data_IF_889382092304
#
_entry.id   IF_889382092304
#
_cell.length_a   1.000
_cell.length_b   1.000
_cell.length_c   1.000
_cell.angle_alpha   90.00
_cell.angle_beta   90.00
_cell.angle_gamma   90.00
#
_symmetry.space_group_name_H-M   'P 1'
#
loop_
_entity.id
_entity.type
_entity.pdbx_description
1 polymer ?
#
# COMPACT_ATOMS: atom_id res chain seq x y z
N UNK A 1 13.96 18.77 3.92
CA UNK A 1 13.09 17.30 3.80
C UNK A 1 12.84 16.96 4.94
N UNK A 2 13.90 15.97 4.90
CA UNK A 2 14.04 14.69 6.23
C UNK A 2 14.16 15.24 7.22
N UNK A 3 14.41 16.81 7.84
CA UNK A 3 14.44 17.39 8.56
C UNK A 3 13.00 17.83 9.57
N UNK A 4 12.10 18.37 8.04
CA UNK A 4 10.65 18.86 8.48
C UNK A 4 9.71 17.35 8.64
N UNK A 5 10.06 16.24 8.11
CA UNK A 5 9.45 15.12 8.54
C UNK A 5 9.51 14.24 9.82
N UNK A 6 10.91 14.71 10.33
CA UNK A 6 11.38 14.49 11.78
C UNK A 6 10.45 15.45 13.00
N UNK A 7 10.74 16.52 12.18
CA UNK A 7 9.71 18.45 13.30
C UNK A 7 8.52 17.91 13.44
N UNK A 8 8.05 17.98 12.23
CA UNK A 8 6.59 17.59 12.25
C UNK A 8 5.67 16.20 10.77
N UNK A 9 6.04 15.19 11.48
CA UNK A 9 5.73 14.09 11.15
C UNK A 9 4.26 14.16 10.76
N UNK A 10 3.95 13.48 9.41
CA UNK A 10 2.57 13.56 8.93
C UNK A 10 1.31 12.41 9.99
N UNK A 11 0.58 12.53 10.09
CA UNK A 11 0.07 11.11 10.19
C UNK A 11 0.23 9.97 9.98
N UNK A 12 0.54 9.16 10.45
CA UNK A 12 1.10 7.01 10.39
C UNK A 12 2.16 7.60 8.87
N UNK A 13 2.72 8.27 8.98
CA UNK A 13 3.94 8.03 8.19
C UNK A 13 5.69 8.46 8.79
N UNK A 14 6.12 7.58 8.38
CA UNK A 14 7.49 7.40 9.03
C UNK A 14 8.51 7.50 7.97
N UNK A 15 10.29 7.62 8.36
CA UNK A 15 11.38 8.09 7.80
C UNK A 15 12.20 7.33 8.21
N UNK A 16 13.19 6.50 7.47
CA UNK A 16 14.49 6.15 8.08
C UNK A 16 15.50 6.20 6.93
N UNK A 17 16.29 7.68 6.43
CA UNK A 17 17.36 7.83 6.19
C UNK A 17 18.23 6.72 6.20
N UNK A 18 18.65 6.16 4.37
CA UNK A 18 19.92 5.25 4.51
C UNK A 18 20.88 6.06 4.91
N UNK A 19 22.04 5.24 5.65
CA UNK A 19 22.82 5.34 6.54
C UNK A 19 24.46 6.05 5.45
N UNK A 20 24.24 4.98 4.32
CA UNK A 20 25.52 5.22 3.51
C UNK A 20 25.23 6.23 2.38
N UNK A 21 23.86 6.43 2.25
CA UNK A 21 23.44 7.00 1.12
C UNK A 21 22.42 8.01 1.13
N UNK A 22 22.72 9.46 1.55
CA UNK A 22 22.02 10.56 1.75
C UNK A 22 20.98 10.56 0.86
N UNK A 23 20.77 10.18 -0.18
CA UNK A 23 19.26 10.84 -1.39
C UNK A 23 18.79 9.43 -1.60
N UNK A 24 19.28 8.28 -0.94
CA UNK A 24 17.88 6.92 -0.71
C UNK A 24 17.39 7.64 1.08
N UNK A 25 16.06 7.27 0.67
CA UNK A 25 14.87 7.17 2.06
C UNK A 25 14.30 5.63 2.04
N UNK A 26 14.28 5.23 3.58
CA UNK A 26 13.20 4.39 3.72
C UNK A 26 11.93 5.01 4.11
N UNK A 27 11.00 4.62 4.12
CA UNK A 27 9.55 5.23 4.06
C UNK A 27 8.22 4.51 4.43
N UNK A 28 7.56 4.56 5.76
CA UNK A 28 6.86 3.63 5.72
C UNK A 28 5.86 4.88 6.00
N UNK A 29 4.21 4.30 5.68
CA UNK A 29 2.96 4.76 5.32
C UNK A 29 2.05 3.56 6.44
N UNK A 30 1.65 3.87 7.22
CA UNK A 30 0.79 3.08 7.60
C UNK A 30 -0.76 2.99 7.09
N UNK A 31 -1.49 2.54 6.74
CA UNK A 31 -2.82 2.45 5.97
C UNK A 31 -3.68 2.93 6.96
N UNK A 32 -4.67 4.34 6.28
CA UNK A 32 -5.25 5.06 7.03
C UNK A 32 -6.60 4.14 7.17
N UNK A 33 -7.23 4.62 8.48
CA UNK A 33 -8.69 4.54 8.83
C UNK A 33 -9.84 4.39 8.23
N UNK A 34 -10.59 3.42 8.26
CA UNK A 34 -12.03 3.07 7.60
C UNK A 34 -11.55 2.81 6.25
N UNK A 35 -9.96 2.54 6.00
CA UNK A 35 -10.16 1.83 4.71
C UNK A 35 -9.71 0.34 4.35
N UNK A 36 -9.92 -0.10 3.46
CA UNK A 36 -9.07 -1.54 3.07
C UNK A 36 -7.96 -1.57 3.13
N UNK A 37 -6.91 -0.75 3.85
CA UNK A 37 -5.42 -0.56 3.75
C UNK A 37 -5.21 -0.24 5.45
N UNK A 38 -6.58 -0.43 6.59
CA UNK A 38 -6.43 0.23 8.02
C UNK A 38 -5.19 -0.74 8.31
N UNK A 39 -4.72 -0.08 8.91
CA UNK A 39 -2.98 -0.77 9.80
C UNK A 39 -2.36 -1.26 9.29
N UNK A 40 -2.38 -1.68 8.07
CA UNK A 40 -1.12 -2.05 6.76
C UNK A 40 0.20 -1.75 7.02
N UNK A 41 1.50 -1.72 7.15
CA UNK A 41 2.73 -1.31 6.76
C UNK A 41 3.18 -1.23 5.39
N UNK A 42 2.91 -0.33 4.82
CA UNK A 42 3.60 -0.22 3.29
C UNK A 42 4.56 0.40 3.17
N UNK A 43 5.85 -0.27 3.15
CA UNK A 43 7.10 0.21 2.95
C UNK A 43 7.26 0.73 1.41
N UNK A 44 8.18 1.75 1.59
CA UNK A 44 8.49 2.84 0.00
C UNK A 44 10.17 2.70 0.45
N UNK A 45 10.46 2.30 -1.05
CA UNK A 45 12.21 2.81 -1.08
C UNK A 45 11.81 3.87 -2.22
N UNK A 46 12.27 5.23 -1.51
CA UNK A 46 12.97 6.46 -2.14
C UNK A 46 13.76 7.07 -2.92
N UNK A 47 14.46 7.29 -3.80
CA UNK A 47 15.70 7.89 -4.03
C UNK A 47 15.32 9.11 -4.67
N UNK A 48 16.31 10.14 -4.21
CA UNK A 48 16.26 11.48 -5.02
C UNK A 48 17.24 11.59 -6.29
N UNK A 49 16.98 11.73 -7.15
CA UNK A 49 17.99 11.92 -8.27
C UNK A 49 18.94 13.38 -7.89
N UNK A 50 20.35 13.26 -8.54
CA UNK A 50 21.40 14.28 -8.13
C UNK A 50 21.24 15.48 -8.15
N UNK A 51 19.86 15.92 -9.15
CA UNK A 51 19.23 17.64 -9.38
C UNK A 51 18.24 17.39 -8.51
N UNK A 52 17.99 17.05 -7.40
CA UNK A 52 16.71 16.99 -6.71
C UNK A 52 16.82 18.06 -5.68
N UNK A 53 16.05 19.20 -5.76
CA UNK A 53 14.48 19.46 -6.05
C UNK A 53 14.06 19.54 -7.31
N UNK A 54 14.52 19.84 -8.57
CA UNK A 54 14.58 20.36 -9.90
C UNK A 54 14.00 19.00 -10.57
N UNK A 55 14.01 18.03 -10.28
CA UNK A 55 13.47 16.61 -10.66
C UNK A 55 13.26 15.92 -9.60
N UNK A 56 11.78 15.22 -10.06
CA UNK A 56 11.11 14.22 -8.88
C UNK A 56 12.34 13.54 -8.39
N UNK A 57 11.82 12.56 -6.96
CA UNK A 57 12.39 11.67 -6.54
C UNK A 57 12.04 10.13 -7.43
N UNK A 58 12.46 9.49 -7.82
CA UNK A 58 11.85 7.78 -8.10
C UNK A 58 11.46 7.19 -6.28
N UNK A 59 10.30 6.54 -6.41
CA UNK A 59 9.65 5.99 -5.91
C UNK A 59 8.73 4.62 -5.89
N UNK A 60 9.62 4.13 -5.20
CA UNK A 60 8.89 1.76 -4.98
C UNK A 60 8.14 1.87 -3.96
N UNK A 61 6.89 1.48 -4.09
CA UNK A 61 6.43 0.47 -3.27
C UNK A 61 7.52 -1.14 -3.08
N UNK A 62 7.67 -1.52 -1.59
CA UNK A 62 8.08 -2.80 -1.55
C UNK A 62 7.46 -3.42 -0.91
N UNK A 63 6.48 -3.43 -0.16
CA UNK A 63 5.27 -3.74 -0.07
C UNK A 63 4.43 -4.93 -0.83
N UNK A 64 4.95 -5.54 -1.83
CA UNK A 64 4.50 -5.65 -2.90
C UNK A 64 4.23 -7.85 -2.73
N UNK A 65 4.60 -8.42 -1.64
CA UNK A 65 4.29 -9.99 -1.53
C UNK A 65 5.17 -10.50 -2.51
N UNK A 66 6.19 -10.11 -2.97
CA UNK A 66 7.75 -10.67 -3.31
C UNK A 66 6.72 -10.61 -4.97
N UNK A 67 6.26 -9.42 -5.61
CA UNK A 67 5.53 -8.92 -6.96
C UNK A 67 4.34 -10.06 -6.63
N UNK A 68 3.13 -10.20 -6.15
CA UNK A 68 2.33 -11.02 -6.53
C UNK A 68 1.33 -9.89 -5.67
N UNK A 69 1.35 -8.56 -5.70
CA UNK A 69 -0.05 -8.29 -5.14
C UNK A 69 -0.24 -6.71 -5.73
N UNK A 70 -1.39 -6.31 -6.37
CA UNK A 70 -1.55 -5.04 -6.76
C UNK A 70 -2.03 -4.44 -5.97
N UNK A 71 -1.67 -3.53 -4.88
CA UNK A 71 -2.97 -2.70 -3.93
C UNK A 71 -3.25 -2.09 -4.03
N UNK A 72 -3.33 -1.60 -5.22
CA UNK A 72 -4.11 -0.18 -5.28
C UNK A 72 -4.33 -0.32 -7.25
N UNK A 73 -5.10 0.73 -7.64
CA UNK A 73 -4.93 0.75 -9.20
C UNK A 73 -3.74 1.45 -9.64
N UNK A 74 -3.35 2.63 -8.41
CA UNK A 74 -1.60 3.21 -8.58
C UNK A 74 -0.87 2.34 -8.02
N UNK A 75 -1.10 1.60 -7.30
CA UNK A 75 0.38 0.84 -6.80
C UNK A 75 0.35 -0.53 -7.47
N UNK A 76 1.39 -0.49 -8.17
CA UNK A 76 1.62 -2.02 -8.59
C UNK A 76 2.28 -2.81 -8.33
N UNK A 77 1.69 -4.19 -9.04
CA UNK A 77 2.56 -5.79 -8.54
C UNK A 77 4.40 -5.56 -8.58
N UNK A 78 4.56 -4.78 -9.85
CA UNK A 78 5.72 -4.78 -9.22
C UNK A 78 6.74 -3.61 -8.76
N UNK A 79 5.73 -2.76 -8.07
CA UNK A 79 6.30 -1.88 -6.92
C UNK A 79 6.13 -0.91 -7.96
N UNK A 80 6.22 -0.18 -8.94
CA UNK A 80 5.60 1.32 -9.72
C UNK A 80 4.31 1.94 -8.93
N UNK A 81 4.74 2.89 -8.94
CA UNK A 81 3.89 3.93 -7.58
C UNK A 81 3.42 4.84 -8.99
N UNK A 82 1.84 5.08 -9.20
CA UNK A 82 1.54 6.20 -10.27
C UNK A 82 0.88 7.46 -9.33
N UNK A 83 1.77 8.41 -9.78
CA UNK A 83 1.62 9.93 -9.04
C UNK A 83 2.11 11.06 -10.33
N UNK A 84 0.45 11.87 -10.90
CA UNK A 84 1.14 12.79 -11.23
C UNK A 84 2.51 13.83 -11.04
N UNK A 85 2.50 13.82 -9.32
CA UNK A 85 3.62 14.11 -9.05
C UNK A 85 5.36 13.53 -8.91
N UNK A 86 5.44 12.10 -9.99
CA UNK A 86 6.18 11.25 -10.05
C UNK A 86 6.27 11.23 -11.53
N UNK A 87 5.65 11.93 -12.16
CA UNK A 87 5.36 11.64 -13.82
C UNK A 87 4.82 10.38 -14.05
N UNK A 88 4.05 9.33 -13.35
CA UNK A 88 3.99 8.37 -13.40
C UNK A 88 2.61 8.40 -13.69
N UNK A 89 1.57 9.38 -13.61
CA UNK A 89 0.27 9.76 -13.99
C UNK A 89 -0.29 11.05 -14.37
N UNK A 90 -1.02 10.76 -14.98
CA UNK A 90 -1.98 11.91 -15.16
C UNK A 90 -2.12 13.45 -14.41
N UNK A 91 -1.96 14.80 -14.85
CA UNK A 91 -2.38 15.54 -13.30
C UNK A 91 -1.24 16.70 -13.26
N UNK A 92 -1.28 17.42 -12.55
CA UNK A 92 -0.12 18.64 -11.86
C UNK A 92 1.27 17.37 -11.89
N UNK A 93 2.16 18.12 -12.86
CA UNK A 93 3.44 17.49 -12.42
C UNK A 93 4.22 17.96 -11.44
N UNK A 94 5.61 17.63 -10.87
CA UNK A 94 6.18 17.57 -10.01
C UNK A 94 6.81 19.07 -10.61
N UNK A 95 6.92 19.99 -9.13
CA UNK A 95 7.77 20.68 -9.27
C UNK A 95 8.66 21.45 -7.69
N UNK A 96 9.95 21.89 -7.96
CA UNK A 96 10.79 22.08 -6.55
C UNK A 96 9.75 23.07 -5.47
N UNK A 97 8.88 23.27 -5.41
CA UNK A 97 7.73 23.20 -4.19
C UNK A 97 7.16 22.20 -3.64
N UNK A 98 7.39 20.92 -4.13
CA UNK A 98 6.76 19.73 -3.25
C UNK A 98 8.07 19.51 -2.79
N UNK A 99 8.17 18.68 -1.82
CA UNK A 99 9.06 17.68 -0.85
C UNK A 99 8.46 16.19 -0.75
N UNK A 100 9.65 15.76 0.23
CA UNK A 100 9.20 14.46 0.74
C UNK A 100 7.57 14.42 1.35
N UNK A 101 7.81 15.13 1.86
CA UNK A 101 6.53 15.05 2.93
C UNK A 101 5.19 15.05 2.25
N UNK A 102 4.95 16.04 1.26
CA UNK A 102 3.64 16.40 0.24
C UNK A 102 4.25 14.55 -0.76
N UNK A 103 4.76 14.27 -0.86
CA UNK A 103 4.59 13.16 -1.75
C UNK A 103 4.17 12.08 -0.83
N UNK A 104 4.55 11.37 0.62
CA UNK A 104 4.01 10.75 1.35
C UNK A 104 2.67 10.75 1.57
N UNK A 105 2.32 12.28 1.95
CA UNK A 105 0.91 12.18 1.73
C UNK A 105 -0.13 12.48 0.06
N UNK A 106 0.55 12.22 -0.68
CA UNK A 106 0.09 11.78 -1.77
C UNK A 106 0.00 10.64 -2.46
N UNK A 107 1.01 9.62 -1.68
CA UNK A 107 1.11 8.22 -1.51
C UNK A 107 -0.28 7.63 -0.94
N UNK A 108 -0.16 8.45 0.68
CA UNK A 108 -1.07 7.72 1.39
C UNK A 108 -2.58 8.28 1.07
N UNK A 109 -2.80 9.05 0.45
CA UNK A 109 -4.13 9.67 -0.32
C UNK A 109 -4.87 8.63 -1.33
N UNK A 110 -4.00 7.55 -1.99
CA UNK A 110 -4.42 7.19 -3.04
C UNK A 110 -5.38 5.75 -2.02
N UNK A 111 -4.72 5.81 -1.03
CA UNK A 111 -5.14 4.56 -0.04
C UNK A 111 -6.64 5.17 0.10
N UNK A 112 -7.36 5.45 -0.19
CA UNK A 112 -8.92 5.63 -0.12
C UNK A 112 -10.04 4.78 0.51
N UNK A 113 -11.12 4.74 0.78
CA UNK A 113 -12.16 3.85 1.19
C UNK A 113 -12.50 2.83 0.56
N UNK A 114 -12.50 3.31 -1.11
CA UNK A 114 -12.75 2.91 -2.09
C UNK A 114 -12.11 2.81 -3.41
N UNK A 115 -10.41 2.17 -3.24
CA UNK A 115 -10.01 2.74 -4.38
C UNK A 115 -10.09 1.75 -5.50
N UNK A 116 -10.96 1.22 -5.73
CA UNK A 116 -11.66 0.74 -7.41
C UNK A 116 -12.08 2.02 -7.92
N UNK A 117 -12.29 3.12 -7.70
CA UNK A 117 -12.27 4.06 -8.15
C UNK A 117 -11.21 4.84 -8.76
N UNK A 118 -9.63 4.34 -8.17
CA UNK A 118 -8.63 5.10 -8.98
C UNK A 118 -8.68 4.67 -9.87
N UNK A 119 -8.98 3.79 -11.07
CA UNK A 119 -9.10 3.14 -11.89
C UNK A 119 -9.73 4.13 -13.03
N UNK A 120 -8.98 4.67 -14.33
CA UNK A 120 -9.98 5.77 -14.88
C UNK A 120 -10.67 5.15 -15.69
N UNK A 121 -12.05 6.03 -15.61
CA UNK A 121 -12.69 5.21 -16.22
C UNK A 121 -13.82 4.55 -15.54
N UNK A 122 -13.70 3.91 -14.02
CA UNK A 122 -14.43 3.33 -13.15
C UNK A 122 -15.03 4.05 -12.09
N UNK A 123 -15.15 5.44 -12.49
CA UNK A 123 -15.56 6.18 -11.38
C UNK A 123 -17.05 5.70 -10.93
N UNK A 124 -17.38 5.05 -12.07
CA UNK A 124 -18.74 4.35 -11.33
C UNK A 124 -18.90 2.67 -11.36
N UNK A 125 -19.65 2.09 -10.46
CA UNK A 125 -19.09 0.67 -10.44
C UNK A 125 -19.55 -0.26 -12.32
N UNK A 126 -18.69 -0.77 -12.83
CA UNK A 126 -19.69 -1.81 -14.14
C UNK A 126 -20.37 -2.76 -13.11
N UNK A 127 -19.95 -3.77 -12.82
CA UNK A 127 -21.38 -4.23 -11.77
C UNK A 127 -21.47 -3.46 -10.38
N UNK A 128 -22.64 -3.46 -10.02
CA UNK A 128 -23.04 -3.01 -9.00
C UNK A 128 -22.35 -3.83 -8.05
N UNK A 129 -21.84 -3.45 -6.59
CA UNK A 129 -20.58 -4.00 -5.73
C UNK A 129 -19.25 -4.67 -6.16
N UNK A 130 -18.97 -4.18 -7.21
CA UNK A 130 -17.48 -4.29 -7.96
C UNK A 130 -16.66 -4.04 -6.71
N UNK A 131 -16.32 -2.26 -6.15
CA UNK A 131 -15.65 -1.48 -5.17
C UNK A 131 -15.78 -2.29 -4.07
N UNK A 132 -16.99 -2.74 -3.52
CA UNK A 132 -17.27 -3.65 -2.03
C UNK A 132 -16.58 -4.97 -3.03
N UNK A 133 -16.08 -5.68 -3.81
CA UNK A 133 -15.32 -6.98 -3.95
C UNK A 133 -13.93 -6.51 -3.79
N UNK A 134 -13.73 -5.66 -4.88
CA UNK A 134 -12.09 -5.12 -4.71
C UNK A 134 -11.78 -4.84 -3.26
N UNK A 135 -12.59 -3.81 -2.34
CA UNK A 135 -12.06 -4.03 -0.87
C UNK A 135 -12.35 -5.03 -0.28
N UNK A 136 -12.61 -5.89 -0.34
CA UNK A 136 -12.85 -7.20 0.49
C UNK A 136 -11.29 -8.07 -0.23
N UNK A 137 -11.17 -7.95 -1.10
CA UNK A 137 -9.42 -8.68 -1.50
C UNK A 137 -8.28 -7.80 -0.98
N UNK A 138 -8.08 -6.12 -1.00
CA UNK A 138 -7.47 -5.30 -0.96
C UNK A 138 -7.42 -5.73 1.08
N UNK A 139 -8.63 -5.60 1.72
CA UNK A 139 -8.20 -5.85 3.07
C UNK A 139 -7.68 -6.97 3.55
N UNK A 140 -8.24 -8.66 2.67
CA UNK A 140 -7.64 -9.72 2.62
C UNK A 140 -5.62 -9.66 2.93
N UNK A 141 -5.37 -9.12 1.39
CA UNK A 141 -3.94 -8.27 1.03
C UNK A 141 -3.42 -7.62 2.60
N UNK A 142 -4.29 -6.82 2.58
CA UNK A 142 -3.21 -5.99 3.60
C UNK A 142 -3.16 -6.42 5.07
N UNK A 143 -3.91 -7.83 5.28
CA UNK A 143 -3.54 -8.06 6.51
C UNK A 143 -2.66 -9.45 6.30
N UNK A 144 -2.52 -10.18 5.01
CA UNK A 144 -1.85 -11.17 4.38
C UNK A 144 -0.73 -10.85 4.68
N UNK A 145 -0.42 -9.69 3.60
CA UNK A 145 1.41 -9.34 3.65
C UNK A 145 1.38 -7.91 4.06
N UNK A 146 0.80 -6.83 3.87
CA UNK A 146 1.38 -5.81 4.83
C UNK A 146 1.49 -5.75 6.38
N UNK A 147 0.55 -6.53 6.98
CA UNK A 147 0.84 -6.87 8.33
C UNK A 147 1.75 -7.82 8.69
N UNK A 148 1.30 -9.24 8.22
CA UNK A 148 1.62 -10.47 8.37
C UNK A 148 3.56 -10.77 8.08
N UNK A 149 3.55 -10.93 6.78
CA UNK A 149 4.81 -11.07 5.79
C UNK A 149 5.55 -9.80 6.32
N UNK A 150 5.05 -9.06 6.34
CA UNK A 150 6.27 -7.48 6.96
C UNK A 150 6.60 -7.34 8.63
N UNK A 151 5.79 -8.24 9.24
CA UNK A 151 6.23 -8.33 10.37
C UNK A 151 7.29 -9.60 11.05
N UNK A 152 6.80 -10.88 9.49
CA UNK A 152 7.25 -12.37 9.69
C UNK A 152 8.52 -11.90 9.38
N UNK A 153 8.82 -11.82 8.58
CA UNK A 153 10.13 -11.47 8.00
C UNK A 153 11.02 -10.15 8.18
N UNK A 154 12.29 -10.24 9.21
CA UNK A 154 13.13 -9.88 10.18
C UNK A 154 13.87 -8.37 8.96
N UNK A 155 14.15 -8.73 8.45
CA UNK A 155 14.76 -7.39 7.01
C UNK A 155 13.92 -7.19 6.04
N UNK A 156 12.22 -7.30 6.38
CA UNK A 156 11.98 -6.28 5.33
C UNK A 156 12.20 -4.64 4.79
N UNK A 157 12.63 -4.36 6.39
CA UNK A 157 12.53 -2.63 6.84
C UNK A 157 13.81 -2.14 7.30
N UNK A 158 14.44 -1.39 7.43
CA UNK A 158 15.34 -1.11 8.26
C UNK A 158 14.63 -1.12 9.61
N UNK A 159 16.11 -1.33 10.77
CA UNK A 159 15.49 -1.56 12.32
C UNK A 159 14.59 -0.48 12.82
N UNK A 160 14.56 0.76 12.28
CA UNK A 160 14.16 1.97 13.04
C UNK A 160 12.64 1.95 12.71
N UNK A 161 12.29 1.81 11.31
CA UNK A 161 10.91 1.32 10.75
C UNK A 161 10.46 0.18 11.32
N UNK A 162 11.01 -1.10 11.56
CA UNK A 162 10.48 -2.24 12.09
C UNK A 162 10.26 -1.85 13.63
N UNK A 163 10.68 -1.70 14.49
CA UNK A 163 10.25 -0.57 15.78
C UNK A 163 8.96 0.03 15.88
N UNK A 164 8.74 0.78 15.19
CA UNK A 164 7.35 1.54 14.42
C UNK A 164 6.43 0.50 14.52
N UNK A 165 6.80 -0.29 13.17
CA UNK A 165 5.74 -1.35 13.21
C UNK A 165 5.43 -2.39 14.14
N UNK A 166 6.21 -2.83 15.15
CA UNK A 166 5.85 -3.60 16.37
C UNK A 166 5.25 -3.27 16.94
N UNK A 167 5.48 -1.68 17.15
CA UNK A 167 4.45 -0.90 18.22
C UNK A 167 3.29 -0.46 17.72
N UNK A 168 2.80 -0.22 16.93
CA UNK A 168 1.80 -0.20 15.73
C UNK A 168 1.03 -1.46 15.34
N UNK A 169 1.16 -2.63 15.38
CA UNK A 169 1.02 -3.67 15.14
C UNK A 169 -0.04 -3.98 16.82
N UNK A 170 1.09 -3.61 17.92
CA UNK A 170 -0.47 -3.64 19.21
C UNK A 170 -1.42 -2.94 19.11
N UNK A 171 -1.23 -1.57 19.03
CA UNK A 171 -2.30 -0.95 18.98
C UNK A 171 -3.41 -0.92 17.87
N UNK A 172 -2.88 -1.84 16.59
CA UNK A 172 -3.69 -2.43 15.99
C UNK A 172 -4.39 -3.80 16.25
N UNK A 173 -4.08 -4.65 17.20
CA UNK A 173 -3.94 -5.97 17.31
C UNK A 173 -5.12 -6.33 17.23
N UNK A 174 -6.40 -6.04 18.02
CA UNK A 174 -7.63 -6.17 18.13
C UNK A 174 -8.19 -6.06 17.27
N UNK A 175 -8.28 -4.40 16.46
CA UNK A 175 -8.92 -5.09 15.13
C UNK A 175 -8.31 -6.11 13.75
N UNK A 176 -6.91 -6.05 14.16
CA UNK A 176 -6.48 -7.48 12.41
C UNK A 176 -7.64 -8.92 13.14
N UNK A 177 -7.35 -8.90 14.61
CA UNK A 177 -8.66 -9.98 15.38
C UNK A 177 -10.11 -10.26 14.80
N UNK A 178 -10.52 -9.27 14.99
CA UNK A 178 -11.83 -8.86 14.59
C UNK A 178 -12.38 -9.34 13.35
N UNK A 179 -11.80 -8.15 12.63
CA UNK A 179 -11.23 -8.63 10.99
C UNK A 179 -11.31 -10.01 10.45
N UNK A 180 -10.29 -10.81 11.19
CA UNK A 180 -10.35 -11.80 10.57
C UNK A 180 -11.41 -13.09 10.84
N UNK A 181 -12.04 -12.80 12.47
CA UNK A 181 -13.00 -13.58 13.21
C UNK A 181 -13.90 -12.98 12.29
N UNK A 182 -14.27 -11.99 12.28
CA UNK A 182 -15.75 -12.12 11.08
C UNK A 182 -16.22 -12.61 9.73
N UNK A 183 -14.60 -12.69 9.10
CA UNK A 183 -14.26 -13.26 7.37
C UNK A 183 -14.06 -14.09 7.35
N UNK A 184 -14.06 -15.71 8.73
CA UNK A 184 -13.54 -16.91 8.33
C UNK A 184 -14.93 -17.79 7.65
N UNK A 185 -15.94 -16.76 7.40
CA UNK A 185 -17.15 -17.60 6.34
C UNK A 185 -16.31 -17.67 5.01
N UNK A 186 -15.60 -16.73 4.63
CA UNK A 186 -14.87 -16.35 3.18
C UNK A 186 -13.64 -17.74 2.95
N UNK A 187 -13.05 -18.46 4.26
CA UNK A 187 -11.82 -19.31 3.62
C UNK A 187 -12.16 -20.10 2.68
N UNK A 188 -10.90 -20.37 1.52
CA UNK A 188 -11.03 -20.67 0.52
C UNK A 188 -12.34 -20.78 -0.20
N UNK A 189 -12.72 -19.89 -0.30
CA UNK A 189 -13.23 -18.61 -1.38
C UNK A 189 -12.64 -18.23 -2.65
N UNK A 190 -12.54 -18.08 -3.50
CA UNK A 190 -11.77 -17.36 -4.36
C UNK A 190 -11.79 -16.22 -4.64
N UNK A 191 -11.14 -15.04 -4.39
CA UNK A 191 -11.14 -13.66 -4.51
C UNK A 191 -11.59 -13.63 -6.47
N UNK A 192 -12.78 -12.69 -6.87
CA UNK A 192 -12.95 -12.77 -8.02
C UNK A 192 -12.44 -11.03 -8.11
N UNK A 193 -11.66 -10.66 -8.05
CA UNK A 193 -10.93 -9.15 -8.51
C UNK A 193 -12.04 -8.42 -9.89
N UNK A 194 -12.87 -7.73 -9.65
CA UNK A 194 -13.55 -7.28 -10.72
C UNK A 194 -12.69 -6.50 -11.83
N UNK A 195 -10.82 -5.96 -11.75
CA UNK A 195 -10.33 -5.56 -12.71
C UNK A 195 -9.92 -7.31 -13.76
N UNK A 196 -10.13 -8.29 -13.07
CA UNK A 196 -9.89 -10.02 -13.68
C UNK A 196 -8.54 -10.62 -12.87
N UNK A 197 -7.81 -9.31 -12.46
CA UNK A 197 -6.49 -9.74 -11.58
C UNK A 197 -6.81 -11.15 -11.08
N UNK A 198 -5.75 -12.25 -10.92
CA UNK A 198 -5.76 -13.47 -9.84
C UNK A 198 -4.82 -13.14 -9.19
N UNK A 199 -5.91 -13.41 -7.81
CA UNK A 199 -5.55 -12.87 -7.15
C UNK A 199 -5.48 -14.66 -5.43
N UNK A 200 -6.20 -15.38 -5.82
CA UNK A 200 -6.34 -16.65 -4.78
C UNK A 200 -7.57 -16.93 -4.41
N UNK A 201 -7.58 -17.29 -3.04
CA UNK A 201 -8.35 -17.54 -2.41
C UNK A 201 -8.37 -16.76 -0.78
N UNK A 202 -9.20 -16.57 -0.49
CA UNK A 202 -9.37 -15.68 1.24
C UNK A 202 -8.95 -17.30 1.98
N UNK A 203 -8.14 -16.74 2.93
CA UNK A 203 -7.45 -17.46 4.20
C UNK A 203 -7.56 -16.90 5.46
N UNK A 204 -8.39 -15.96 5.94
CA UNK A 204 -8.31 -15.36 7.06
C UNK A 204 -8.03 -16.28 8.43
N UNK A 205 -8.47 -17.60 8.24
CA UNK A 205 -7.98 -18.38 9.37
C UNK A 205 -6.51 -18.82 9.65
N UNK A 206 -5.86 -18.32 8.30
CA UNK A 206 -4.39 -19.03 7.90
C UNK A 206 -4.15 -17.29 8.77
N UNK A 207 -3.97 -16.21 8.23
CA UNK A 207 -4.05 -15.12 8.71
C UNK A 207 -4.21 -14.73 10.19
N UNK A 208 -4.87 -15.51 10.92
CA UNK A 208 -5.68 -14.99 12.23
C UNK A 208 -4.52 -16.04 13.19
N UNK A 209 -4.03 -16.70 12.22
CA UNK A 209 -3.03 -17.69 13.40
C UNK A 209 -1.70 -17.20 13.46
N UNK A 210 -1.33 -16.50 12.10
CA UNK A 210 -0.21 -15.69 12.05
C UNK A 210 -0.32 -14.53 12.83
N UNK A 211 -1.05 -13.73 13.14
CA UNK A 211 -1.31 -12.42 14.02
C UNK A 211 -1.16 -13.62 15.53
N UNK A 212 -1.72 -14.09 15.62
CA UNK A 212 -1.54 -14.62 17.35
C UNK A 212 -0.20 -15.39 17.46
N UNK A 213 0.60 -15.63 15.99
CA UNK A 213 1.96 -16.68 16.02
C UNK A 213 3.12 -14.97 16.77
N UNK A 214 2.76 -14.16 16.01
CA UNK A 214 3.27 -12.45 16.09
C UNK A 214 3.39 -11.76 17.22
N UNK A 215 1.68 -11.65 18.06
CA UNK A 215 1.40 -11.37 18.96
C UNK A 215 2.58 -12.08 20.32
N UNK A 216 2.68 -13.41 20.31
CA UNK A 216 3.17 -14.31 21.32
C UNK A 216 4.80 -13.73 20.88
N UNK A 217 4.80 -13.88 20.03
CA UNK A 217 6.56 -13.72 19.52
C UNK A 217 6.98 -12.49 20.11
N UNK A 218 6.27 -11.44 19.94
CA UNK A 218 6.60 -9.80 20.50
C UNK A 218 6.17 -9.63 21.86
N UNK A 219 5.48 -10.06 22.65
CA UNK A 219 5.53 -10.26 23.77
C UNK A 219 6.67 -11.02 24.39
N UNK A 220 7.01 -11.97 24.13
CA UNK A 220 8.15 -13.15 24.58
C UNK A 220 9.60 -11.96 24.91
N UNK A 221 9.61 -11.36 23.70
CA UNK A 221 11.28 -10.54 22.75
C UNK A 221 10.71 -9.08 24.07
N UNK A 222 10.04 -8.68 24.25
CA UNK A 222 9.42 -7.52 25.36
C UNK A 222 10.36 -7.99 26.77
N UNK A 223 9.94 -9.14 27.14
CA UNK A 223 9.44 -9.77 28.34
C UNK A 223 11.41 -10.22 28.64
N UNK A 224 11.77 -10.55 27.98
CA UNK A 224 13.61 -10.60 27.62
C UNK A 224 13.83 -9.35 27.41
N UNK A 225 14.04 -8.42 27.39
CA UNK A 225 14.65 -7.22 27.62
C UNK A 225 14.26 -6.42 28.91
N UNK A 226 13.15 -6.74 29.07
CA UNK A 226 12.89 -6.04 31.06
C UNK A 226 13.48 -6.93 31.66
N UNK A 227 13.58 -8.06 31.60
CA UNK A 227 14.29 -9.04 32.40
C UNK A 227 15.75 -8.58 32.55
N UNK A 228 16.65 -8.07 31.03
CA UNK A 228 18.11 -7.90 31.53
C UNK A 228 18.33 -6.41 31.24
N UNK A 229 17.45 -5.95 31.18
CA UNK A 229 17.59 -4.35 32.08
C UNK A 229 17.40 -4.33 33.50
N UNK A 230 16.32 -5.37 34.19
CA UNK A 230 16.15 -5.10 35.70
C UNK A 230 17.64 -6.06 35.90
N UNK A 231 18.08 -7.08 35.51
CA UNK A 231 18.75 -7.29 36.36
C UNK A 231 20.41 -6.67 36.01
N UNK A 232 20.57 -5.49 35.35
CA UNK A 232 21.32 -4.42 35.89
C UNK A 232 21.37 -3.59 36.66
N UNK A 233 20.36 -4.01 37.60
CA UNK A 233 19.77 -2.55 38.39
C UNK A 233 20.50 -2.70 39.58
N UNK A 234 21.14 -4.16 40.32
CA UNK A 234 21.84 -4.50 41.71
C UNK A 234 23.35 -4.23 41.89
N UNK A 235 23.92 -2.69 41.15
CA UNK A 235 25.07 -2.55 41.59
C UNK A 235 25.70 -1.26 41.80
N UNK A 236 24.99 -0.32 42.24
CA UNK A 236 25.06 0.87 42.90
C UNK A 236 24.60 1.34 44.27
N UNK A 237 25.75 1.61 44.62
CA UNK A 237 26.02 2.18 46.59
C UNK A 237 25.20 3.44 46.38
N UNK A 238 25.00 4.09 48.12
CA UNK A 238 24.33 5.21 48.11
C UNK A 238 25.52 6.46 48.59
N UNK A 239 25.12 7.77 47.95
CA UNK A 239 24.54 8.97 48.67
C UNK A 239 24.18 9.92 47.59
N UNK A 240 23.62 11.00 48.35
CA UNK A 240 22.59 11.78 47.85
C UNK A 240 22.68 13.25 47.19
N UNK A 241 21.43 13.67 46.85
CA UNK A 241 21.17 14.95 46.10
C UNK A 241 22.08 16.02 45.41
N UNK A 242 21.82 16.38 43.98
CA UNK A 242 20.21 17.25 43.74
C UNK A 242 20.46 17.07 42.50
N UNK A 243 19.00 17.33 42.64
CA UNK A 243 17.74 17.92 41.13
C UNK A 243 18.60 19.00 40.04
N UNK A 244 18.50 18.23 39.07
CA UNK A 244 18.83 19.23 37.71
C UNK A 244 17.83 18.28 36.34
N UNK A 245 16.84 18.16 35.94
CA UNK A 245 16.41 17.05 35.24
C UNK A 245 16.13 17.89 33.81
N UNK A 246 16.46 17.77 32.73
CA UNK A 246 15.83 18.63 31.39
C UNK A 246 17.25 19.45 30.63
N UNK A 247 18.19 18.80 29.96
CA UNK A 247 18.85 19.57 28.65
C UNK A 247 20.17 18.52 28.11
N UNK A 248 19.88 17.48 27.69
CA UNK A 248 21.00 16.79 26.09
C UNK A 248 21.02 15.99 26.38
N UNK A 249 20.39 15.60 25.29
CA UNK A 249 20.21 14.50 24.11
C UNK A 249 20.47 15.53 22.70
N UNK A 250 21.34 15.88 22.64
CA UNK A 250 22.06 16.26 21.20
C UNK A 250 23.67 16.32 21.20
N UNK A 251 24.25 15.02 21.25
CA UNK A 251 25.50 14.60 20.77
C UNK A 251 25.81 13.29 21.08
N UNK A 252 25.87 12.25 20.26
CA UNK A 252 26.77 11.28 20.25
C UNK A 252 26.78 10.11 18.71
N UNK A 253 26.68 10.54 18.04
CA UNK A 253 26.39 9.81 16.30
C UNK A 253 27.23 9.76 15.83
N UNK A 254 28.50 9.40 16.41
CA UNK A 254 30.12 10.06 15.93
C UNK A 254 31.13 8.61 16.58
N UNK A 255 31.03 7.06 16.81
CA UNK A 255 31.61 6.52 17.22
C UNK A 255 30.99 5.20 16.97
N UNK A 256 31.08 4.02 16.07
CA UNK A 256 31.40 2.53 16.00
C UNK A 256 31.71 2.07 14.62
N UNK A 257 32.54 0.84 14.47
CA UNK A 257 33.21 0.65 13.70
C UNK A 257 32.33 -0.68 12.58
N UNK A 258 32.64 -1.44 10.96
CA UNK A 258 31.90 -1.69 10.52
C UNK A 258 31.85 -3.02 10.33
N UNK A 259 31.56 -3.88 10.08
CA UNK A 259 31.28 -5.63 9.77
C UNK A 259 31.69 -6.42 11.04
N UNK A 260 31.06 -7.61 10.56
CA UNK A 260 30.99 -8.47 9.48
C UNK A 260 29.73 -8.98 8.77
N UNK A 261 29.76 -8.91 7.66
CA UNK A 261 28.99 -10.14 6.17
C UNK A 261 28.45 -11.13 7.04
N UNK A 262 27.27 -10.88 5.63
CA UNK A 262 26.51 -12.25 5.29
C UNK A 262 26.14 -12.13 4.23
N UNK A 263 26.22 -12.35 3.80
CA UNK A 263 25.85 -12.13 1.75
C UNK A 263 24.71 -13.11 1.38
N UNK A 264 23.73 -12.25 1.51
CA UNK A 264 22.18 -12.38 0.64
C UNK A 264 21.35 -11.17 0.63
N UNK A 265 21.89 -10.15 0.69
CA UNK A 265 20.91 -9.15 0.25
C UNK A 265 20.98 -8.59 -1.47
N UNK A 266 19.74 -8.80 -2.05
CA UNK A 266 19.82 -8.51 -3.10
C UNK A 266 20.23 -6.94 -3.32
N UNK A 267 20.95 -6.42 -4.11
CA UNK A 267 21.25 -5.16 -3.95
C UNK A 267 20.27 -3.72 -4.09
N UNK A 268 20.14 -3.13 -3.50
CA UNK A 268 18.78 -2.21 -3.01
C UNK A 268 19.22 -1.27 -4.01
N UNK A 269 20.55 -0.76 -4.65
CA UNK A 269 20.50 0.15 -5.46
C UNK A 269 20.23 0.04 -6.96
N UNK A 270 20.23 -1.83 -7.65
CA UNK A 270 19.78 -1.87 -8.57
C UNK A 270 18.57 -1.83 -8.71
N UNK A 271 17.74 -1.63 -7.60
CA UNK A 271 16.27 -1.86 -7.99
C UNK A 271 15.55 -0.10 -8.84
N UNK A 272 16.52 0.86 -8.72
CA UNK A 272 16.36 2.07 -9.68
C UNK A 272 16.91 1.88 -10.93
N UNK A 273 18.35 1.46 -11.35
CA UNK A 273 19.25 1.90 -11.70
C UNK A 273 18.80 0.61 -13.50
N UNK A 274 17.64 -0.01 -13.52
CA UNK A 274 17.55 -0.88 -14.36
C UNK A 274 16.38 -0.61 -15.20
N UNK A 275 15.98 0.24 -14.86
CA UNK A 275 14.71 1.03 -15.37
C UNK A 275 14.85 1.89 -16.50
N UNK A 276 15.51 2.45 -16.72
CA UNK A 276 15.99 3.63 -17.76
C UNK A 276 15.91 3.30 -19.26
N UNK A 277 15.98 1.59 -19.82
CA UNK A 277 15.38 1.35 -20.91
C UNK A 277 13.95 0.52 -21.50
N UNK A 278 13.61 0.41 -20.62
CA UNK A 278 12.40 -0.06 -20.82
C UNK A 278 11.16 0.65 -21.38
N UNK A 279 10.82 0.79 -22.88
CA UNK A 279 9.37 2.21 -23.28
C UNK A 279 7.96 1.44 -22.43
N UNK A 280 7.48 2.32 -22.28
CA UNK A 280 5.93 1.81 -21.26
C UNK A 280 4.95 1.46 -22.37
N UNK A 281 5.09 0.38 -22.08
CA UNK A 281 4.24 -0.68 -22.87
C UNK A 281 3.67 -1.86 -22.12
N UNK A 282 3.07 -1.47 -21.25
CA UNK A 282 2.44 -1.75 -20.06
C UNK A 282 0.89 -0.76 -20.27
N UNK A 283 0.56 -0.25 -21.15
CA UNK A 283 -1.03 0.02 -21.83
C UNK A 283 -1.09 -1.65 -21.80
N UNK A 284 -1.93 -2.89 -20.71
CA UNK A 284 -1.67 -4.34 -21.62
C UNK A 284 -3.35 -3.86 -22.22
N UNK A 285 -3.15 -4.14 -23.66
CA UNK A 285 -3.79 -4.52 -24.57
C UNK A 285 -5.16 -5.73 -23.67
N UNK A 286 -6.24 -5.52 -23.26
CA UNK A 286 -7.00 -6.74 -22.62
C UNK A 286 -8.47 -5.89 -23.20
N UNK A 287 -8.49 -5.43 -24.43
CA UNK A 287 -9.32 -5.16 -25.16
C UNK A 287 -9.88 -6.29 -26.96
N UNK A 288 -9.68 -6.82 -27.09
CA UNK A 288 -9.68 -7.75 -28.05
C UNK A 288 -10.09 -9.53 -28.41
N UNK A 289 -11.57 -9.83 -27.64
CA UNK A 289 -12.05 -10.92 -28.11
C UNK A 289 -13.50 -11.20 -28.00
N UNK A 290 -14.18 -10.47 -29.40
CA UNK A 290 -15.13 -10.67 -29.54
C UNK A 290 -15.77 -10.56 -31.37
N UNK A 291 -15.19 -11.23 -32.00
CA UNK A 291 -15.09 -11.49 -33.61
C UNK A 291 -15.11 -12.95 -33.84
N UNK A 292 -16.31 -13.96 -33.67
CA UNK A 292 -16.71 -15.16 -34.18
C UNK A 292 -18.04 -15.75 -33.88
N UNK A 293 -18.87 -15.44 -34.68
CA UNK A 293 -19.93 -16.09 -35.25
C UNK A 293 -20.87 -15.12 -36.39
N UNK A 294 -20.08 -15.10 -37.56
CA UNK A 294 -20.91 -15.35 -38.71
C UNK A 294 -21.07 -16.56 -39.00
N UNK A 295 -22.47 -17.19 -38.80
CA UNK A 295 -23.06 -17.92 -39.97
C UNK A 295 -24.80 -18.14 -39.76
N UNK A 296 -25.50 -18.42 -40.76
CA UNK A 296 -26.89 -18.81 -40.81
C UNK A 296 -27.66 -17.66 -40.44
N UNK A 297 -28.51 -17.01 -40.35
CA UNK A 297 -29.79 -17.19 -42.54
C UNK A 297 -29.59 -15.91 -43.06
N UNK A 298 -29.33 -15.56 -44.34
CA UNK A 298 -30.32 -14.78 -45.39
C UNK A 298 -31.46 -16.07 -45.36
N UNK A 299 -32.52 -15.42 -45.44
CA UNK A 299 -33.69 -15.77 -46.32
C UNK A 299 -35.33 -14.79 -46.56
N UNK A 300 -35.14 -14.49 -47.56
CA UNK A 300 -36.37 -13.74 -48.38
C UNK A 300 -36.88 -12.69 -48.00
N UNK A 301 -37.06 -11.78 -49.22
CA UNK A 301 -37.59 -11.13 -50.47
C UNK A 301 -38.66 -10.21 -49.39
N UNK A 302 -38.71 -8.62 -49.76
CA UNK A 302 -39.26 -8.01 -50.55
C UNK A 302 -40.93 -7.44 -49.77
N UNK A 303 -41.01 -6.22 -49.96
CA UNK A 303 -42.30 -5.15 -50.37
C UNK A 303 -43.30 -5.41 -50.47
N UNK A 304 -44.14 -4.06 -50.06
CA UNK A 304 -44.18 -3.01 -50.25
C UNK A 304 -45.33 -2.15 -48.55
N UNK A 305 -44.79 -1.02 -48.79
CA UNK A 305 -45.61 0.27 -48.17
C UNK A 305 -47.05 0.13 -49.01
N UNK A 306 -47.96 0.32 -48.29
CA UNK A 306 -49.53 1.45 -49.05
C UNK A 306 -49.80 1.50 -47.48
N UNK A 307 -50.77 3.29 -47.85
CA UNK A 307 -51.68 4.10 -47.04
C UNK A 307 -52.90 3.64 -46.60
N UNK A 308 -53.61 4.62 -45.96
CA UNK A 308 -55.24 4.46 -45.58
C UNK A 308 -55.80 3.38 -44.55
N UNK A 309 -56.76 3.59 -43.78
CA UNK A 309 -57.25 4.86 -44.16
C UNK A 309 -58.11 5.17 -42.61
N UNK A 310 -58.41 6.50 -42.49
CA UNK A 310 -59.32 7.74 -42.08
C UNK A 310 -60.43 7.34 -41.11
N UNK A 311 -59.99 8.03 -40.02
CA UNK A 311 -61.54 9.10 -39.45
C UNK A 311 -62.81 7.77 -38.99
N UNK A 312 -63.38 8.01 -37.59
CA UNK A 312 -63.93 8.66 -36.75
C UNK A 312 -64.29 8.49 -35.62
N UNK A 313 -64.23 9.20 -34.72
CA UNK A 313 -65.02 9.70 -33.76
C UNK A 313 -64.96 10.89 -33.25
N UNK A 314 -65.55 11.97 -32.93
CA UNK A 314 -65.79 12.96 -32.01
C UNK A 314 -66.09 13.45 -30.79
N UNK A 315 -65.24 14.10 -29.60
CA UNK A 315 -66.02 15.54 -28.68
C UNK A 315 -66.31 14.75 -27.78
N UNK A 316 -65.66 15.50 -26.93
CA UNK A 316 -66.15 15.93 -25.34
C UNK A 316 -65.34 15.03 -23.96
N UNK A 317 -65.00 15.81 -22.75
CA UNK A 317 -64.72 17.05 -22.57
C UNK A 317 -63.55 17.00 -21.65
N UNK A 318 -62.49 18.50 -21.13
CA UNK A 318 -62.23 19.26 -20.77
C UNK A 318 -61.02 19.87 -21.53
N UNK A 319 -60.51 21.38 -21.68
CA UNK A 319 -61.14 22.24 -21.65
C UNK A 319 -61.35 22.92 -22.50
#
# INVERSE_FOLDING_TARGET
DIWSVFKDPPPGMFIAPDPDNITKIHALVVGPFDTPYEGGFFYFLIRCPPDYPIRAPRCRLMTTGNNTVRFNPNLYRNGKVCLSILGTWSGPSWSPAQCISSLLISIQSLMSEKPYHNEPGFEHERTSGDSKTYNEIIKHETLRVAVCEMLENENSCPQQLREVMIKQFFDFYDYYVEVCTENLNKDGQQMMDPFGDRRGLFEYGSILQRLKKLKTRFESLQSTNNNASSSRSSSISKHPHIDARTREIMNDAAALDPNPTSNDATNLDDIFDHEDDEPDSSMDDDDDDNNNNEQQLNDFESIPTIQNAEQSKEKSSTC
#
